data_IF_576083609877
#
_entry.id   IF_576083609877
#
_cell.length_a   1.000
_cell.length_b   1.000
_cell.length_c   1.000
_cell.angle_alpha   90.00
_cell.angle_beta   90.00
_cell.angle_gamma   90.00
#
_symmetry.space_group_name_H-M   'P 1'
#
loop_
_entity.id
_entity.type
_entity.pdbx_description
1 polymer ?
#
# COMPACT_ATOMS: atom_id res chain seq x y z
N UNK A 1 -22.76 0.52 -1.24
CA UNK A 1 -22.53 1.61 0.23
C UNK A 1 -21.32 2.13 0.02
N UNK A 2 -21.01 2.90 -0.46
CA UNK A 2 -19.15 3.34 -0.44
C UNK A 2 -19.26 3.70 1.27
N UNK A 3 -18.49 2.48 2.53
CA UNK A 3 -17.72 3.14 3.38
C UNK A 3 -17.23 4.10 3.17
N UNK A 4 -17.37 5.43 3.73
CA UNK A 4 -16.51 6.72 3.45
C UNK A 4 -14.99 6.04 4.27
N UNK A 5 -14.13 5.65 3.74
CA UNK A 5 -13.07 5.60 4.77
C UNK A 5 -11.68 6.61 4.92
N UNK A 6 -11.80 7.50 4.66
CA UNK A 6 -11.15 9.24 4.59
C UNK A 6 -12.33 10.17 4.88
N UNK A 7 -11.36 10.60 6.02
CA UNK A 7 -11.94 12.21 6.38
C UNK A 7 -11.96 12.77 5.42
N UNK A 8 -10.16 13.69 4.85
CA UNK A 8 -10.00 13.97 3.76
C UNK A 8 -8.96 13.24 2.37
N UNK A 9 -8.82 14.19 1.67
CA UNK A 9 -8.50 13.29 0.62
C UNK A 9 -6.86 13.10 0.30
N UNK A 10 -6.27 12.10 0.45
CA UNK A 10 -5.28 11.72 0.93
C UNK A 10 -4.32 11.99 -0.38
N UNK A 11 -3.15 12.96 -0.55
CA UNK A 11 -2.36 13.31 -1.63
C UNK A 11 -1.91 11.50 -2.38
N UNK A 12 -1.97 11.92 -3.45
CA UNK A 12 -1.28 10.22 -4.10
C UNK A 12 0.48 10.24 -4.16
N UNK A 13 0.67 11.05 -4.30
CA UNK A 13 2.34 11.42 -3.80
C UNK A 13 2.63 10.51 -2.32
N UNK A 14 2.48 10.52 -1.49
CA UNK A 14 2.34 10.55 -0.10
C UNK A 14 2.70 8.61 -0.59
N UNK A 15 1.51 7.70 -1.30
CA UNK A 15 2.12 6.46 -1.77
C UNK A 15 3.23 6.10 -2.80
N UNK A 16 3.32 7.13 -4.08
CA UNK A 16 4.09 7.14 -4.60
C UNK A 16 6.17 6.98 -4.22
N UNK A 17 5.74 8.10 -2.91
CA UNK A 17 7.11 8.65 -2.72
C UNK A 17 7.61 7.53 -1.42
N UNK A 18 6.71 6.31 -1.05
CA UNK A 18 6.85 5.07 -0.19
C UNK A 18 7.17 4.22 -1.73
N UNK A 19 6.55 4.09 -2.44
CA UNK A 19 6.99 2.88 -3.61
C UNK A 19 7.64 3.05 -4.47
N UNK A 20 8.67 4.44 -4.46
CA UNK A 20 9.91 4.73 -5.46
C UNK A 20 10.87 3.92 -4.45
N UNK A 21 10.84 4.05 -3.44
CA UNK A 21 11.81 3.65 -2.25
C UNK A 21 11.95 2.25 -1.75
N UNK A 22 10.85 1.83 -1.73
CA UNK A 22 10.58 0.25 -1.40
C UNK A 22 10.89 -0.75 -2.62
N UNK A 23 10.30 0.06 -3.86
CA UNK A 23 9.64 -1.15 -5.01
C UNK A 23 10.55 -1.22 -6.06
N UNK A 24 10.75 -2.26 -6.88
CA UNK A 24 11.13 -1.71 -8.22
C UNK A 24 10.28 -1.52 -8.57
N UNK A 25 10.67 -0.48 -9.71
CA UNK A 25 10.12 0.61 -10.86
C UNK A 25 10.04 0.02 -12.45
N UNK A 26 8.81 -0.19 -12.64
CA UNK A 26 9.06 -0.03 -14.68
C UNK A 26 8.55 1.23 -14.83
N UNK A 27 8.76 1.27 -16.26
CA UNK A 27 8.28 2.26 -17.18
C UNK A 27 6.47 2.90 -17.05
N UNK A 28 5.81 1.40 -16.15
CA UNK A 28 4.48 1.83 -15.78
C UNK A 28 3.67 1.65 -14.53
N UNK A 29 4.47 0.98 -13.87
CA UNK A 29 4.47 0.75 -12.71
C UNK A 29 5.58 -0.03 -11.39
N UNK A 30 4.93 0.10 -10.20
CA UNK A 30 5.60 -0.22 -9.46
C UNK A 30 5.12 -1.56 -9.20
N UNK A 31 6.08 -2.35 -8.71
CA UNK A 31 5.93 -3.34 -8.22
C UNK A 31 6.03 -4.05 -6.45
N UNK A 32 5.00 -4.22 -5.87
CA UNK A 32 4.90 -4.51 -4.55
C UNK A 32 4.63 -5.84 -4.16
N UNK A 33 5.91 -6.64 -3.49
CA UNK A 33 5.58 -7.74 -3.31
C UNK A 33 6.11 -8.13 -1.48
N UNK A 34 5.93 -9.37 -1.16
CA UNK A 34 6.46 -9.85 0.27
C UNK A 34 8.15 -9.15 0.57
N UNK A 35 8.50 -8.91 -0.46
CA UNK A 35 10.25 -8.49 -0.06
C UNK A 35 10.16 -7.18 0.01
N UNK A 36 9.51 -6.60 -0.60
CA UNK A 36 9.23 -4.93 -0.81
C UNK A 36 8.69 -4.70 0.43
N UNK A 37 7.38 -5.37 1.48
CA UNK A 37 7.31 -5.26 3.01
C UNK A 37 7.82 -5.73 3.49
N UNK A 38 8.65 -6.89 3.79
CA UNK A 38 9.80 -6.68 4.71
C UNK A 38 10.71 -5.81 4.75
N UNK A 39 11.54 -5.15 3.74
CA UNK A 39 12.29 -3.95 3.55
C UNK A 39 11.78 -2.92 4.13
N UNK A 40 10.29 -2.58 4.15
CA UNK A 40 9.87 -1.38 4.55
C UNK A 40 9.41 -1.86 6.04
N UNK A 41 9.49 -2.79 6.74
CA UNK A 41 9.25 -3.21 7.73
C UNK A 41 10.83 -3.04 8.47
N UNK A 42 11.42 -3.13 8.37
CA UNK A 42 12.53 -3.57 8.20
C UNK A 42 13.74 -2.05 8.66
N UNK A 43 12.89 -1.03 7.31
CA UNK A 43 13.86 0.05 7.34
C UNK A 43 12.27 1.06 7.98
N UNK A 44 11.45 0.95 8.77
CA UNK A 44 10.78 1.30 9.77
C UNK A 44 9.29 2.16 8.74
N UNK A 45 9.65 2.39 7.20
CA UNK A 45 9.68 3.38 6.04
C UNK A 45 8.16 3.17 5.84
N UNK A 46 7.38 1.49 6.43
CA UNK A 46 6.23 1.64 6.38
C UNK A 46 5.37 2.01 7.73
N UNK A 47 5.38 1.73 8.62
CA UNK A 47 5.44 2.20 9.73
C UNK A 47 5.09 3.94 9.85
N UNK A 48 6.31 4.85 9.18
CA UNK A 48 6.09 6.02 9.23
C UNK A 48 4.97 6.18 7.93
N UNK A 49 4.46 6.06 6.73
CA UNK A 49 3.85 5.79 5.89
C UNK A 49 2.23 5.76 6.43
N UNK A 50 2.35 4.76 7.70
CA UNK A 50 0.73 4.57 7.95
C UNK A 50 0.61 5.96 8.77
N UNK A 51 1.89 6.57 9.50
CA UNK A 51 1.50 7.35 10.66
C UNK A 51 1.37 8.59 9.79
N UNK A 52 2.02 9.19 9.13
CA UNK A 52 1.78 9.92 8.10
C UNK A 52 -0.05 9.77 7.31
N UNK A 53 -0.22 8.86 6.58
CA UNK A 53 -2.02 8.16 6.45
C UNK A 53 -2.77 8.79 7.41
N UNK A 54 -2.60 8.34 9.32
CA UNK A 54 -3.62 8.78 10.11
C UNK A 54 -4.49 9.98 9.93
N UNK A 55 -4.00 11.27 9.56
CA UNK A 55 -4.94 12.48 9.97
C UNK A 55 -5.75 12.48 8.98
N UNK A 56 -6.08 11.62 7.66
CA UNK A 56 -6.49 11.44 6.52
C UNK A 56 -7.79 10.40 6.79
N UNK A 57 -7.74 9.68 7.73
CA UNK A 57 -8.47 8.20 8.12
C UNK A 57 -9.70 9.21 9.40
N UNK A 58 -10.82 8.91 9.07
CA UNK A 58 -11.87 8.64 9.97
C UNK A 58 -11.12 8.38 11.37
N UNK A 59 -11.59 8.41 12.54
CA UNK A 59 -11.08 7.78 14.01
C UNK A 59 -11.31 6.57 14.13
N UNK A 60 -12.67 6.53 13.82
CA UNK A 60 -13.30 4.88 13.48
C UNK A 60 -12.70 4.12 12.64
N UNK A 61 -11.74 4.53 11.66
CA UNK A 61 -10.90 3.63 10.81
C UNK A 61 -9.72 3.82 11.10
N UNK A 62 -8.83 4.20 11.65
CA UNK A 62 -7.87 4.58 12.15
C UNK A 62 -7.06 3.03 12.73
N UNK A 63 -7.64 1.97 12.50
CA UNK A 63 -7.80 0.62 12.93
C UNK A 63 -6.80 -0.04 11.77
N UNK A 64 -6.98 0.43 10.35
CA UNK A 64 -6.26 -0.14 9.31
C UNK A 64 -4.76 0.55 9.54
N UNK A 65 -4.57 0.97 10.35
CA UNK A 65 -3.27 1.73 10.08
C UNK A 65 -2.47 1.33 11.58
N UNK A 66 -2.95 0.51 12.17
CA UNK A 66 -1.97 -0.20 13.48
C UNK A 66 -0.43 -0.93 12.86
N UNK A 67 0.23 -0.82 13.70
CA UNK A 67 1.61 -1.15 13.72
C UNK A 67 1.98 -2.39 13.93
N UNK A 68 1.11 -3.18 14.34
CA UNK A 68 1.20 -4.93 13.77
C UNK A 68 0.14 -5.09 12.63
N UNK A 69 0.96 -4.78 11.70
CA UNK A 69 0.09 -4.60 10.03
C UNK A 69 0.59 -6.00 9.84
N UNK A 70 0.20 -6.80 9.08
CA UNK A 70 0.42 -7.76 7.81
C UNK A 70 0.55 -7.57 6.54
N UNK A 71 1.33 -8.40 5.58
CA UNK A 71 1.53 -7.97 4.14
C UNK A 71 0.05 -7.37 3.52
N UNK A 72 -1.02 -8.34 4.13
CA UNK A 72 -2.58 -8.19 3.34
C UNK A 72 -3.11 -6.92 3.86
N UNK A 73 -2.87 -6.60 5.73
CA UNK A 73 -3.59 -5.85 6.02
C UNK A 73 -3.10 -4.47 5.38
N UNK A 74 -1.34 -4.68 5.31
CA UNK A 74 -0.78 -3.34 4.60
C UNK A 74 -1.31 -3.10 3.27
N UNK A 75 -1.26 -4.45 2.16
CA UNK A 75 -2.13 -4.09 0.84
C UNK A 75 -3.50 -3.67 0.97
N UNK A 76 -4.15 -3.65 1.70
CA UNK A 76 -5.67 -3.26 2.27
C UNK A 76 -5.63 -2.04 2.39
N UNK A 77 -4.75 -1.08 3.17
CA UNK A 77 -4.90 0.63 3.24
C UNK A 77 -4.14 0.89 1.86
N UNK A 78 -2.73 0.06 0.96
CA UNK A 78 -2.48 0.78 -0.46
C UNK A 78 -3.95 0.71 -1.54
N UNK A 79 -4.28 -0.64 -1.37
CA UNK A 79 -5.43 -0.29 -2.20
C UNK A 79 -6.77 0.69 -1.84
N UNK A 80 -6.77 0.72 -0.47
CA UNK A 80 -8.13 1.99 -0.33
C UNK A 80 -7.43 3.57 -0.95
N UNK A 81 -5.82 3.83 -0.65
CA UNK A 81 -5.44 4.94 -1.08
C UNK A 81 -5.66 5.35 -2.36
N UNK A 82 -5.61 4.07 -3.29
CA UNK A 82 -5.34 3.98 -4.72
C UNK A 82 -7.13 4.14 -5.14
N UNK A 83 -8.48 3.57 -4.79
CA UNK A 83 -9.40 3.55 -5.06
C UNK A 83 -10.03 5.09 -4.71
N UNK A 84 -9.26 5.65 -3.34
CA UNK A 84 -9.70 6.65 -3.11
C UNK A 84 -9.12 8.14 -4.49
N UNK A 85 -8.23 7.82 -4.81
CA UNK A 85 -7.45 8.83 -6.02
C UNK A 85 -7.63 7.80 -7.48
N UNK A 86 -7.92 7.18 -7.68
CA UNK A 86 -8.33 6.30 -8.90
C UNK A 86 -7.13 5.97 -9.09
N UNK A 87 -6.25 5.52 -9.22
CA UNK A 87 -5.02 4.87 -9.33
C UNK A 87 -5.29 3.93 -9.71
N UNK A 88 -4.94 2.86 -10.67
CA UNK A 88 -4.83 1.34 -11.47
C UNK A 88 -4.13 0.75 -10.82
N UNK A 89 -4.78 -0.69 -10.26
CA UNK A 89 -3.56 -1.55 -9.71
C UNK A 89 -4.28 -2.75 -10.12
N UNK A 90 -3.40 -3.92 -10.74
CA UNK A 90 -3.71 -5.28 -10.59
C UNK A 90 -3.13 -6.19 -9.72
N UNK A 91 -3.40 -7.74 -9.49
CA UNK A 91 -2.93 -8.90 -8.50
C UNK A 91 -2.65 -9.26 -9.39
N UNK A 92 -1.38 -10.03 -9.22
CA UNK A 92 -0.79 -11.72 -9.44
C UNK A 92 -0.11 -12.48 -8.89
N UNK A 93 -0.84 -13.53 -8.78
CA UNK A 93 -0.33 -14.74 -8.34
C UNK A 93 0.60 -15.45 -8.32
N UNK A 94 1.74 -15.62 -8.15
CA UNK A 94 3.04 -15.46 -8.53
C UNK A 94 3.70 -17.11 -7.22
N UNK A 95 3.84 -18.56 -7.83
CA UNK A 95 4.33 -19.73 -7.34
C UNK A 95 5.79 -19.79 -7.36
N UNK A 96 6.63 -20.34 -6.30
CA UNK A 96 7.72 -20.43 -6.64
C UNK A 96 7.84 -21.53 -5.94
N UNK A 97 8.37 -22.83 -6.19
CA UNK A 97 8.76 -23.87 -5.60
C UNK A 97 7.15 -24.60 -4.29
N UNK A 98 5.90 -24.40 -4.98
CA UNK A 98 4.63 -24.64 -4.17
C UNK A 98 4.01 -23.51 -3.61
N UNK A 99 5.32 -22.36 -2.65
CA UNK A 99 4.94 -21.27 -2.43
C UNK A 99 4.38 -20.44 -3.33
N UNK A 100 3.13 -19.93 -2.53
CA UNK A 100 2.49 -18.95 -3.68
C UNK A 100 2.37 -17.58 -3.29
N UNK A 101 2.89 -16.61 -3.14
CA UNK A 101 2.82 -14.62 -2.96
C UNK A 101 1.88 -14.29 -3.90
N UNK A 102 1.14 -13.18 -3.09
CA UNK A 102 0.21 -12.00 -4.20
C UNK A 102 1.16 -10.99 -4.24
N UNK A 103 1.62 -10.77 -5.76
CA UNK A 103 2.51 -9.69 -6.15
C UNK A 103 1.11 -8.25 -6.29
N UNK A 104 1.34 -7.03 -6.37
CA UNK A 104 0.39 -6.05 -6.59
C UNK A 104 1.46 -5.19 -7.50
N UNK A 105 0.86 -4.97 -8.59
CA UNK A 105 0.96 -3.95 -9.94
C UNK A 105 0.21 -2.38 -9.88
N UNK A 106 1.14 -1.03 -8.93
CA UNK A 106 0.51 -0.06 -9.11
C UNK A 106 0.92 0.93 -10.45
N UNK A 107 0.11 1.44 -11.07
CA UNK A 107 0.68 1.98 -12.09
C UNK A 107 0.75 3.74 -11.68
N UNK A 108 1.78 4.14 -12.19
CA UNK A 108 1.53 5.66 -12.14
C UNK A 108 1.54 6.62 -13.44
N UNK A 109 0.74 6.11 -14.43
CA UNK A 109 0.72 7.34 -15.71
C UNK A 109 0.05 8.13 -15.59
#
# INVERSE_FOLDING_TARGET
MSLQIFKERIPSHILFDLLEDLCVKNEKYYIFNNISYKKGIFTEKINDFLNTCKPYYFTSKQKYLDRKITYNKFMTVVRQICNMNNIVYTSKIKYDKSLYEIEYYIYYN
#
